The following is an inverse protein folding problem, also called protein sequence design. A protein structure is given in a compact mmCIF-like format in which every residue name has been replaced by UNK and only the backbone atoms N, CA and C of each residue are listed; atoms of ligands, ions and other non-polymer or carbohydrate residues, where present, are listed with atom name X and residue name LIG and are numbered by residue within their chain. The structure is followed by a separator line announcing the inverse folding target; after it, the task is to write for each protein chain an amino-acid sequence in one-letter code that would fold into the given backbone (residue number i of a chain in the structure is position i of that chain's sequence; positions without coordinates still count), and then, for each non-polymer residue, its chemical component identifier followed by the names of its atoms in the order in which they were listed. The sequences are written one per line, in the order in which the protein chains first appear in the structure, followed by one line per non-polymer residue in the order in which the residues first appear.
data_IF_334934416707
#
_entry.id   IF_334934416707
#
_cell.length_a   1.000
_cell.length_b   1.000
_cell.length_c   1.000
_cell.angle_alpha   90.00
_cell.angle_beta   90.00
_cell.angle_gamma   90.00
#
_symmetry.space_group_name_H-M   'P 1'
#
loop_
_entity.id
_entity.type
_entity.pdbx_description
1 polymer ?
#
# COMPACT_ATOMS: atom_id res chain seq x y z
N UNK A 1 -13.98 7.57 -21.50
CA UNK A 1 -12.60 7.42 -21.03
C UNK A 1 -11.98 7.39 -22.48
N UNK A 2 -11.14 8.38 -22.37
CA UNK A 2 -9.83 8.44 -23.52
C UNK A 2 -8.83 7.41 -23.10
N UNK A 3 -8.47 6.74 -23.61
CA UNK A 3 -7.16 5.68 -23.44
C UNK A 3 -6.18 6.82 -23.34
N UNK A 4 -5.62 6.54 -21.43
CA UNK A 4 -4.59 7.72 -21.05
C UNK A 4 -2.90 7.64 -21.95
N UNK A 5 -3.21 6.12 -22.44
CA UNK A 5 -2.13 5.58 -24.09
C UNK A 5 -1.63 6.86 -24.76
N UNK A 6 -2.76 7.40 -25.06
CA UNK A 6 -2.26 8.19 -26.17
C UNK A 6 -1.86 9.40 -26.01
N UNK A 7 -2.22 10.21 -24.28
CA UNK A 7 -1.46 11.31 -24.30
C UNK A 7 -0.39 11.54 -23.47
N UNK A 8 0.32 10.95 -23.37
CA UNK A 8 1.46 10.48 -22.81
C UNK A 8 2.86 10.05 -23.60
N UNK A 9 3.66 10.24 -24.20
CA UNK A 9 4.60 10.20 -25.05
C UNK A 9 5.71 11.03 -24.05
N UNK A 10 5.65 9.52 -22.96
CA UNK A 10 6.75 10.36 -22.61
C UNK A 10 8.32 10.79 -23.11
N UNK A 11 8.38 10.07 -23.87
CA UNK A 11 9.69 10.09 -24.96
C UNK A 11 9.58 11.96 -25.17
N UNK A 12 8.57 12.47 -25.61
CA UNK A 12 8.31 14.09 -26.23
C UNK A 12 8.70 14.54 -25.01
N UNK A 13 7.95 14.50 -23.64
CA UNK A 13 8.14 15.34 -22.60
C UNK A 13 9.85 15.34 -21.64
N UNK A 14 10.25 13.88 -21.95
CA UNK A 14 11.69 13.75 -21.50
C UNK A 14 12.61 14.79 -23.07
N UNK A 15 12.20 14.64 -24.17
CA UNK A 15 13.08 15.39 -25.07
C UNK A 15 13.26 16.66 -25.30
N UNK A 16 11.36 17.33 -25.01
CA UNK A 16 11.05 18.58 -25.46
C UNK A 16 11.63 19.76 -24.52
N UNK A 17 12.67 19.59 -23.48
CA UNK A 17 13.26 20.33 -23.00
C UNK A 17 12.40 21.30 -21.78
N UNK A 18 11.24 21.13 -22.04
CA UNK A 18 10.07 22.50 -20.88
C UNK A 18 9.11 21.72 -20.57
N UNK A 19 9.87 20.86 -19.64
CA UNK A 19 9.20 20.13 -18.46
C UNK A 19 8.62 20.47 -17.30
N UNK A 20 8.87 21.55 -17.28
CA UNK A 20 7.91 22.40 -15.70
C UNK A 20 6.50 22.57 -16.13
N UNK A 21 6.29 22.86 -17.27
CA UNK A 21 4.36 23.07 -17.38
C UNK A 21 4.00 21.86 -17.83
N UNK A 22 4.88 20.72 -18.22
CA UNK A 22 3.88 19.49 -18.55
C UNK A 22 4.05 18.25 -17.07
N UNK A 23 4.74 19.01 -15.76
CA UNK A 23 4.82 18.37 -14.95
C UNK A 23 3.56 17.96 -14.29
N UNK A 24 2.87 18.84 -13.83
CA UNK A 24 1.76 19.30 -13.18
C UNK A 24 0.40 18.31 -14.19
N UNK A 25 0.33 18.46 -15.39
CA UNK A 25 -0.32 17.48 -16.13
C UNK A 25 -0.24 15.88 -15.72
N UNK A 26 1.23 15.43 -16.13
CA UNK A 26 1.54 14.44 -15.56
C UNK A 26 0.82 13.47 -14.28
N UNK A 27 1.89 14.90 -13.31
CA UNK A 27 1.17 14.43 -11.81
C UNK A 27 -0.56 14.01 -11.97
N UNK A 28 -1.49 15.12 -12.44
CA UNK A 28 -2.40 14.68 -12.51
C UNK A 28 -3.54 13.11 -12.98
N UNK A 29 -2.27 13.27 -14.36
CA UNK A 29 -2.63 11.94 -14.67
C UNK A 29 -2.31 10.53 -13.90
N UNK A 30 -1.56 10.85 -12.89
CA UNK A 30 -0.90 9.65 -12.18
C UNK A 30 -2.25 9.09 -11.28
N UNK A 31 -2.91 9.64 -11.13
CA UNK A 31 -4.24 9.36 -10.27
C UNK A 31 -5.33 8.68 -10.67
N UNK A 32 -5.35 8.53 -12.00
CA UNK A 32 -6.09 7.87 -12.97
C UNK A 32 -5.21 6.65 -13.66
N UNK A 33 -3.71 6.25 -13.74
CA UNK A 33 -3.13 5.81 -14.04
C UNK A 33 -3.34 4.16 -13.29
N UNK A 34 -2.89 2.79 -14.13
CA UNK A 34 -2.65 1.74 -13.33
C UNK A 34 -1.21 1.94 -12.56
N UNK A 35 -0.73 0.78 -12.02
CA UNK A 35 0.74 0.67 -11.44
C UNK A 35 1.85 0.40 -12.38
N UNK A 36 1.02 0.09 -14.01
CA UNK A 36 2.33 -0.01 -14.80
C UNK A 36 2.71 1.43 -14.72
N UNK A 37 1.57 1.97 -15.31
CA UNK A 37 1.86 3.10 -15.68
C UNK A 37 2.62 4.23 -15.23
N UNK A 38 2.20 4.14 -13.76
CA UNK A 38 2.75 4.62 -12.39
C UNK A 38 4.30 4.79 -12.08
N UNK A 39 4.37 3.45 -12.68
CA UNK A 39 6.62 2.92 -12.29
C UNK A 39 6.59 3.75 -13.66
N UNK A 40 6.34 3.51 -14.42
CA UNK A 40 6.84 4.08 -16.15
C UNK A 40 6.93 5.72 -16.00
N UNK A 41 6.49 6.77 -15.54
CA UNK A 41 6.10 7.75 -14.86
C UNK A 41 7.03 7.98 -13.90
N UNK A 42 7.23 7.66 -13.04
CA UNK A 42 8.23 7.40 -11.69
C UNK A 42 9.68 7.47 -12.29
N UNK A 43 9.77 6.35 -13.37
CA UNK A 43 11.47 6.16 -14.14
C UNK A 43 11.32 7.11 -14.70
N UNK A 44 10.55 7.71 -15.48
CA UNK A 44 10.96 9.39 -16.17
C UNK A 44 11.29 10.02 -15.60
N UNK A 45 10.58 10.48 -14.51
CA UNK A 45 10.56 11.53 -13.35
C UNK A 45 12.33 11.22 -12.99
N UNK A 46 12.30 10.03 -12.58
CA UNK A 46 13.92 9.59 -11.54
C UNK A 46 14.94 9.98 -12.68
N UNK A 47 14.85 9.32 -13.61
CA UNK A 47 15.39 9.79 -15.24
C UNK A 47 16.00 11.64 -15.41
N UNK A 48 15.32 12.40 -15.22
CA UNK A 48 14.80 13.44 -15.57
C UNK A 48 16.12 14.72 -13.96
N UNK A 49 16.38 13.60 -13.28
CA UNK A 49 16.76 14.70 -11.69
C UNK A 49 16.28 15.49 -11.54
N UNK A 50 15.12 15.36 -11.23
CA UNK A 50 13.89 16.55 -10.60
C UNK A 50 14.41 15.76 -9.10
N UNK A 51 14.83 16.86 -8.00
CA UNK A 51 14.52 17.30 -7.27
C UNK A 51 13.36 17.77 -6.25
N UNK A 52 13.51 17.26 -5.21
CA UNK A 52 12.28 17.41 -4.21
C UNK A 52 11.66 18.84 -3.73
N UNK A 53 12.77 19.73 -4.20
CA UNK A 53 12.50 21.42 -4.34
C UNK A 53 11.61 21.84 -5.49
N UNK A 54 12.52 21.57 -6.84
CA UNK A 54 11.44 21.27 -8.01
C UNK A 54 10.45 21.11 -8.20
N UNK A 55 9.83 19.31 -7.23
CA UNK A 55 8.92 19.09 -7.97
C UNK A 55 7.74 19.46 -6.81
N UNK A 56 7.95 20.32 -5.81
CA UNK A 56 7.43 20.91 -4.86
C UNK A 56 6.78 22.12 -5.57
N UNK A 57 7.43 22.68 -5.95
CA UNK A 57 7.48 24.35 -7.04
C UNK A 57 5.86 23.93 -7.63
N UNK A 58 5.92 22.32 -8.42
CA UNK A 58 4.97 22.30 -9.44
C UNK A 58 3.90 21.67 -9.00
N UNK A 59 3.79 20.95 -7.74
CA UNK A 59 2.60 20.26 -7.19
C UNK A 59 1.46 21.40 -6.37
N UNK A 60 0.60 20.86 -6.96
CA UNK A 60 -0.22 22.16 -6.29
C UNK A 60 -0.89 21.96 -4.94
N UNK A 61 -0.48 22.98 -4.43
CA UNK A 61 -1.23 23.47 -2.38
C UNK A 61 0.05 23.20 -1.63
N UNK A 62 1.38 23.11 -2.30
CA UNK A 62 2.23 23.14 -1.72
C UNK A 62 2.75 21.82 -0.58
N UNK A 63 3.39 21.00 -1.96
CA UNK A 63 3.40 19.17 -1.58
C UNK A 63 4.55 19.08 -0.52
N UNK A 64 4.33 18.36 0.77
CA UNK A 64 4.81 17.91 1.87
C UNK A 64 5.97 17.00 1.28
N UNK A 65 7.34 17.35 1.28
CA UNK A 65 8.61 16.77 1.10
C UNK A 65 8.66 15.82 1.99
N UNK A 66 9.25 14.54 1.90
CA UNK A 66 9.37 13.60 2.44
C UNK A 66 10.79 12.72 1.79
N UNK A 67 11.43 12.08 2.92
CA UNK A 67 12.58 11.73 2.41
C UNK A 67 12.70 10.62 2.90
N UNK A 68 12.82 9.90 1.67
CA UNK A 68 12.85 7.73 2.18
C UNK A 68 14.23 7.07 2.06
N UNK A 69 14.53 6.32 2.65
CA UNK A 69 15.50 5.39 2.34
C UNK A 69 15.14 4.02 2.14
N UNK A 70 15.32 3.23 1.41
CA UNK A 70 14.98 1.86 0.48
C UNK A 70 16.60 0.97 0.99
N UNK A 71 16.40 0.32 1.52
CA UNK A 71 16.97 -1.00 2.16
C UNK A 71 16.01 -2.42 1.76
N UNK A 72 17.02 -3.37 1.82
CA UNK A 72 16.87 -4.68 1.93
C UNK A 72 17.61 -5.55 1.99
N UNK A 73 16.86 -7.30 2.39
CA UNK A 73 17.50 -8.50 2.11
C UNK A 73 18.16 -9.06 0.84
N UNK A 74 17.26 -7.93 -0.28
CA UNK A 74 17.87 -8.60 -1.78
C UNK A 74 17.77 -7.17 -2.63
N UNK A 75 18.11 -6.52 -3.58
CA UNK A 75 18.08 -5.86 -4.67
C UNK A 75 16.75 -4.80 -4.36
N UNK A 76 16.78 -3.75 -4.08
CA UNK A 76 16.13 -2.53 -3.92
C UNK A 76 15.78 -1.32 -4.83
N UNK A 77 16.98 -1.74 -5.73
CA UNK A 77 16.81 -0.24 -6.98
C UNK A 77 15.63 -0.27 -7.85
N UNK A 78 15.40 -0.87 -8.11
CA UNK A 78 13.96 -1.63 -8.91
C UNK A 78 12.46 -0.67 -8.17
N UNK A 79 13.20 -0.73 -6.64
CA UNK A 79 11.56 -0.13 -6.17
C UNK A 79 11.33 1.40 -6.02
N UNK A 80 12.33 2.18 -6.37
CA UNK A 80 12.94 4.00 -6.45
C UNK A 80 11.80 4.54 -7.12
N UNK A 81 11.64 3.83 -8.56
CA UNK A 81 10.80 4.61 -9.72
C UNK A 81 9.24 4.40 -9.17
N UNK A 82 9.08 3.41 -8.57
CA UNK A 82 7.44 2.60 -8.29
C UNK A 82 7.31 3.93 -7.24
N UNK A 83 8.26 3.83 -6.09
CA UNK A 83 8.03 4.90 -5.02
C UNK A 83 8.01 6.14 -5.37
N UNK A 84 8.62 6.58 -6.09
CA UNK A 84 8.61 8.43 -6.30
C UNK A 84 7.34 8.52 -7.37
N UNK A 85 6.96 7.43 -8.35
CA UNK A 85 5.53 7.41 -8.75
C UNK A 85 4.16 7.87 -8.31
N UNK A 86 4.27 6.42 -6.98
CA UNK A 86 3.29 6.45 -6.13
C UNK A 86 3.03 7.60 -4.88
N UNK A 87 4.36 7.88 -4.61
CA UNK A 87 4.05 9.21 -3.41
C UNK A 87 3.92 10.74 -4.62
N UNK A 88 4.31 10.90 -6.10
CA UNK A 88 3.64 11.98 -6.78
C UNK A 88 2.27 11.63 -6.29
N UNK A 89 1.75 10.68 -6.98
CA UNK A 89 0.49 10.08 -7.07
C UNK A 89 -0.38 10.77 -6.26
N UNK A 90 -0.03 10.79 -4.85
CA UNK A 90 -0.82 11.44 -3.83
C UNK A 90 -0.43 12.39 -3.13
N UNK A 91 0.48 13.21 -3.80
CA UNK A 91 0.64 14.87 -3.98
C UNK A 91 2.14 14.99 -2.96
N UNK A 92 2.47 13.95 -2.75
CA UNK A 92 3.60 13.94 -1.70
C UNK A 92 5.59 14.04 -2.62
N UNK A 93 6.24 15.13 -2.14
CA UNK A 93 7.19 15.71 -2.64
C UNK A 93 8.63 14.31 -2.48
N UNK A 94 8.50 13.42 -2.70
CA UNK A 94 9.85 12.72 -2.60
C UNK A 94 11.26 12.78 -3.01
N UNK A 95 12.08 12.65 -2.32
CA UNK A 95 13.65 12.46 -1.92
C UNK A 95 13.56 10.79 -1.72
N UNK A 96 14.03 10.29 -2.66
CA UNK A 96 13.98 8.87 -2.54
C UNK A 96 15.91 7.89 -3.12
N UNK A 97 16.20 8.06 -1.99
CA UNK A 97 17.24 6.69 -2.31
C UNK A 97 17.81 5.44 -1.85
N UNK A 98 18.22 4.69 -2.33
CA UNK A 98 18.49 2.98 -2.16
C UNK A 98 19.41 3.21 -2.06
N UNK A 99 19.88 1.79 -0.49
CA UNK A 99 20.91 1.29 -0.29
C UNK A 99 21.35 0.20 -1.26
N UNK A 100 22.97 0.03 -0.86
CA UNK A 100 23.72 -0.96 -1.60
C UNK A 100 23.28 -2.31 -1.17
N UNK A 101 23.23 -3.36 -2.35
CA UNK A 101 23.03 -4.20 -1.91
C UNK A 101 23.84 -4.68 -0.78
N UNK A 102 22.67 -6.04 0.39
CA UNK A 102 23.50 -6.53 1.36
C UNK A 102 23.81 -5.76 2.77
N UNK A 103 23.18 -4.29 1.99
CA UNK A 103 24.03 -3.03 3.29
C UNK A 103 23.01 -2.79 4.89
N UNK A 104 21.79 -3.14 4.17
CA UNK A 104 20.68 -2.97 5.70
C UNK A 104 21.12 -3.39 7.22
N UNK A 105 21.75 -4.29 7.22
CA UNK A 105 22.64 -4.43 8.46
C UNK A 105 23.93 -3.21 9.08
N UNK A 106 24.20 -2.88 8.29
CA UNK A 106 25.21 -2.32 8.48
C UNK A 106 24.35 -0.92 8.93
N UNK A 107 23.80 -0.25 7.57
CA UNK A 107 23.27 0.59 8.00
C UNK A 107 21.72 0.88 9.07
N UNK A 108 21.06 -0.35 9.75
CA UNK A 108 21.05 -0.18 11.13
C UNK A 108 21.48 0.00 12.36
N UNK A 109 22.61 -0.95 12.37
CA UNK A 109 23.34 -0.64 13.29
C UNK A 109 24.70 0.10 13.38
N UNK A 110 25.02 0.49 12.42
CA UNK A 110 26.12 2.34 12.44
C UNK A 110 25.20 3.43 11.84
N UNK A 111 24.15 3.47 12.58
CA UNK A 111 23.95 5.36 12.63
C UNK A 111 24.78 6.02 12.45
N UNK A 112 25.94 6.36 13.28
CA UNK A 112 26.64 7.48 12.99
C UNK A 112 27.17 7.62 12.10
N UNK A 113 27.29 6.76 11.23
CA UNK A 113 28.57 7.22 10.05
C UNK A 113 27.76 7.38 8.56
N UNK A 114 26.70 7.97 8.64
CA UNK A 114 26.19 8.32 7.40
C UNK A 114 25.56 9.79 7.56
N UNK A 115 26.43 10.51 6.84
CA UNK A 115 26.27 12.10 7.22
C UNK A 115 25.04 12.80 6.47
N UNK A 116 24.23 11.95 6.37
CA UNK A 116 23.10 12.94 5.96
C UNK A 116 21.54 11.93 6.27
N UNK A 117 21.97 10.99 7.40
CA UNK A 117 20.47 10.57 8.21
C UNK A 117 19.57 11.53 9.10
N UNK A 118 20.12 12.32 9.37
CA UNK A 118 18.77 13.39 10.03
C UNK A 118 18.43 13.75 9.42
N UNK A 119 18.20 13.85 8.13
CA UNK A 119 17.35 14.22 6.90
C UNK A 119 16.02 12.74 6.60
N UNK A 120 16.13 11.86 7.33
CA UNK A 120 15.49 10.44 6.61
C UNK A 120 13.81 10.63 7.67
N UNK A 121 12.96 10.61 6.78
CA UNK A 121 11.54 10.63 7.45
C UNK A 121 11.09 8.97 7.45
N UNK A 122 11.53 8.32 6.33
CA UNK A 122 11.21 6.83 6.51
C UNK A 122 11.99 6.10 6.04
N UNK A 123 12.72 4.94 7.09
CA UNK A 123 13.54 4.06 6.12
C UNK A 123 12.27 2.20 5.70
N UNK A 124 12.70 2.42 3.93
CA UNK A 124 11.82 1.25 3.71
C UNK A 124 12.82 0.13 3.62
N UNK A 125 12.26 -1.02 4.39
CA UNK A 125 12.83 -2.13 4.18
C UNK A 125 12.61 -3.34 4.14
N UNK A 126 12.54 -3.95 2.76
CA UNK A 126 12.35 -4.87 2.37
C UNK A 126 13.24 -6.22 2.71
N UNK A 127 12.32 -7.35 3.25
CA UNK A 127 12.91 -8.46 3.65
C UNK A 127 12.39 -9.44 3.02
N UNK A 128 13.27 -10.16 2.61
CA UNK A 128 13.22 -11.44 2.06
C UNK A 128 14.34 -12.18 3.06
N UNK A 129 13.78 -13.74 2.84
CA UNK A 129 14.65 -14.54 3.61
C UNK A 129 15.32 -15.85 3.00
N UNK A 130 14.88 -15.38 1.03
CA UNK A 130 15.53 -16.58 0.37
C UNK A 130 17.77 -17.01 0.89
N UNK A 131 18.22 -15.82 1.58
CA UNK A 131 19.95 -15.95 1.62
C UNK A 131 19.69 -17.02 2.63
N UNK A 132 19.04 -16.93 3.92
CA UNK A 132 19.04 -17.64 4.77
C UNK A 132 18.45 -18.94 4.44
N UNK A 133 17.46 -19.40 3.35
CA UNK A 133 17.69 -21.30 3.04
C UNK A 133 18.77 -21.37 2.39
N UNK A 134 19.40 -20.36 1.88
CA UNK A 134 20.51 -20.61 0.75
C UNK A 134 21.83 -21.13 1.53
N UNK A 135 21.54 -20.31 2.82
CA UNK A 135 23.25 -20.07 4.16
C UNK A 135 22.80 -22.14 4.66
N UNK A 136 21.40 -22.59 4.58
CA UNK A 136 21.65 -24.23 5.33
C UNK A 136 22.44 -25.05 4.79
N UNK A 137 22.96 -25.83 5.17
CA UNK A 137 24.31 -26.62 4.79
C UNK A 137 23.35 -27.90 4.04
N UNK A 138 23.85 -28.95 2.69
CA UNK A 138 22.99 -29.64 2.03
C UNK A 138 22.83 -30.76 3.17
N UNK A 139 21.76 -31.02 3.55
CA UNK A 139 20.93 -32.32 4.95
C UNK A 139 20.30 -31.41 5.91
N UNK A 140 20.00 -30.01 6.21
CA UNK A 140 19.55 -29.07 7.23
C UNK A 140 18.67 -30.20 7.48
N UNK A 141 18.67 -30.31 9.06
CA UNK A 141 17.11 -30.24 9.62
C UNK A 141 15.98 -29.20 9.96
N UNK A 142 14.85 -29.48 10.53
CA UNK A 142 13.78 -28.45 10.87
C UNK A 142 14.65 -27.63 12.30
N UNK A 143 15.45 -28.46 13.25
CA UNK A 143 16.34 -27.38 14.15
C UNK A 143 17.09 -26.46 13.76
N UNK A 144 17.73 -26.77 12.54
CA UNK A 144 18.92 -26.04 11.65
C UNK A 144 17.78 -24.39 11.30
N UNK A 145 17.03 -24.84 10.86
CA UNK A 145 15.72 -23.46 9.96
C UNK A 145 15.66 -23.01 11.33
N UNK A 146 15.46 -23.43 12.54
CA UNK A 146 14.57 -23.00 13.66
C UNK A 146 15.55 -22.00 14.01
N UNK A 147 16.53 -22.57 13.98
CA UNK A 147 17.51 -21.92 14.53
C UNK A 147 18.06 -20.45 13.81
N UNK A 148 18.32 -20.64 12.49
CA UNK A 148 18.20 -19.79 11.67
C UNK A 148 17.11 -18.24 11.71
N UNK A 149 16.49 -19.17 11.52
CA UNK A 149 15.17 -18.16 11.37
C UNK A 149 14.92 -17.12 12.59
N UNK A 150 15.37 -17.85 13.66
CA UNK A 150 15.52 -17.23 15.40
C UNK A 150 16.21 -16.20 15.63
N UNK A 151 17.69 -16.38 14.94
CA UNK A 151 18.11 -15.49 14.93
C UNK A 151 18.73 -14.31 13.92
N UNK A 152 17.69 -15.08 13.06
CA UNK A 152 17.42 -13.56 12.28
C UNK A 152 16.73 -12.64 12.78
N UNK A 153 15.63 -13.03 13.46
CA UNK A 153 14.86 -12.39 13.71
C UNK A 153 15.43 -11.07 15.19
N UNK A 154 16.06 -11.79 15.82
CA UNK A 154 16.75 -11.38 16.89
C UNK A 154 17.10 -10.32 16.47
N UNK A 155 18.49 -10.21 15.23
CA UNK A 155 19.25 -9.41 15.37
C UNK A 155 18.65 -8.23 14.30
N UNK A 156 17.26 -9.17 13.81
CA UNK A 156 16.75 -7.85 12.35
C UNK A 156 16.15 -6.90 13.86
N UNK A 157 15.29 -7.25 15.06
CA UNK A 157 14.89 -6.83 16.35
C UNK A 157 16.09 -5.42 17.22
N UNK A 158 16.90 -6.55 17.18
CA UNK A 158 18.52 -5.43 18.06
C UNK A 158 18.75 -4.36 16.50
N UNK A 159 18.78 -4.67 16.20
CA UNK A 159 19.58 -3.78 14.75
C UNK A 159 18.56 -2.77 14.85
N UNK A 160 17.16 -2.99 14.70
CA UNK A 160 15.79 -1.90 14.58
C UNK A 160 16.09 -0.48 16.17
N UNK A 161 15.76 -1.77 17.04
CA UNK A 161 16.15 -1.11 18.66
C UNK A 161 17.38 -0.36 18.09
N UNK A 162 18.78 -0.36 17.73
CA UNK A 162 19.77 0.23 17.84
C UNK A 162 19.54 1.46 16.91
N UNK A 163 18.61 1.38 15.48
CA UNK A 163 18.55 2.29 14.74
C UNK A 163 17.75 3.73 15.29
N UNK A 164 16.63 3.24 16.27
CA UNK A 164 16.13 4.26 16.57
C UNK A 164 16.24 4.88 18.12
N UNK A 165 17.93 4.44 18.40
CA UNK A 165 18.38 5.12 19.23
C UNK A 165 19.01 6.32 18.83
N UNK A 166 19.21 6.64 17.76
CA UNK A 166 20.02 7.73 16.71
C UNK A 166 19.61 7.96 15.79
N UNK A 167 17.60 8.31 15.30
CA UNK A 167 17.65 8.04 14.39
C UNK A 167 15.64 8.43 15.13
N UNK A 168 15.19 9.46 14.54
CA UNK A 168 13.35 9.21 14.42
C UNK A 168 12.78 9.16 13.64
N UNK A 169 13.79 8.37 12.22
CA UNK A 169 12.75 8.26 10.76
C UNK A 169 11.89 6.39 11.56
N UNK A 170 10.61 6.78 10.57
CA UNK A 170 9.49 5.62 10.66
C UNK A 170 10.31 4.32 9.95
N UNK A 171 10.30 3.00 10.17
CA UNK A 171 10.57 1.82 9.41
C UNK A 171 8.94 1.31 9.36
N UNK A 172 9.13 1.13 7.61
CA UNK A 172 8.03 0.24 7.25
C UNK A 172 8.90 -0.91 6.37
N UNK A 173 8.28 -2.05 6.69
CA UNK A 173 8.78 -3.23 6.32
C UNK A 173 7.87 -3.93 6.14
N UNK A 174 8.04 -5.30 5.44
CA UNK A 174 7.23 -6.69 5.16
C UNK A 174 7.57 -7.82 5.74
N UNK A 175 6.51 -8.64 6.01
CA UNK A 175 6.37 -9.95 6.46
C UNK A 175 6.98 -10.47 5.46
N UNK A 176 8.25 -11.60 5.92
CA UNK A 176 8.73 -12.33 4.58
C UNK A 176 7.60 -13.44 4.29
N UNK A 177 7.88 -14.23 3.14
CA UNK A 177 7.00 -15.09 2.22
C UNK A 177 8.21 -16.54 2.46
N UNK A 178 7.50 -17.55 3.40
CA UNK A 178 8.46 -19.08 2.59
C UNK A 178 8.19 -18.91 1.63
N UNK A 179 9.78 -19.86 1.04
CA UNK A 179 10.31 -19.71 -0.29
C UNK A 179 9.72 -21.04 -0.60
N UNK A 180 8.83 -20.89 -1.13
CA UNK A 180 7.57 -22.36 -1.73
C UNK A 180 8.81 -23.25 -1.94
N UNK A 181 10.36 -23.17 -3.39
CA UNK A 181 10.96 -24.24 -3.54
C UNK A 181 11.32 -24.64 -2.24
N UNK A 182 11.48 -24.45 -1.15
CA UNK A 182 12.36 -24.72 -0.16
C UNK A 182 11.26 -25.75 0.32
N UNK A 183 10.10 -25.26 0.37
CA UNK A 183 9.00 -26.17 0.97
C UNK A 183 8.63 -27.17 0.36
N UNK A 184 9.22 -27.59 -1.13
CA UNK A 184 8.62 -28.42 -1.58
C UNK A 184 9.82 -29.64 -1.44
N UNK A 185 11.24 -29.09 -0.84
CA UNK A 185 11.97 -29.92 -0.95
C UNK A 185 11.58 -30.65 0.18
N UNK A 186 11.01 -30.26 1.23
CA UNK A 186 10.80 -31.14 2.31
C UNK A 186 10.11 -32.13 1.72
N UNK A 187 10.31 -33.93 2.04
CA UNK A 187 9.26 -34.74 1.54
C UNK A 187 8.09 -35.34 2.14
N UNK A 188 8.41 -35.35 3.44
CA UNK A 188 7.76 -35.75 5.06
C UNK A 188 6.56 -34.78 5.23
N UNK A 189 5.27 -35.12 5.26
CA UNK A 189 4.56 -34.29 5.38
C UNK A 189 4.31 -33.79 6.97
N UNK A 190 5.35 -34.67 8.11
CA UNK A 190 5.33 -34.36 9.66
C UNK A 190 6.21 -33.61 9.58
N UNK A 191 7.35 -33.59 9.01
CA UNK A 191 8.24 -32.49 8.83
C UNK A 191 7.97 -31.15 8.20
N UNK A 192 6.78 -30.97 6.98
CA UNK A 192 6.29 -30.20 6.49
C UNK A 192 5.40 -28.97 7.19
N UNK A 193 4.58 -29.85 8.67
CA UNK A 193 3.89 -29.58 9.55
C UNK A 193 4.77 -28.56 10.20
N UNK A 194 5.70 -29.25 11.03
CA UNK A 194 6.87 -28.55 11.71
C UNK A 194 7.60 -27.42 11.06
N UNK A 195 7.69 -27.41 9.92
CA UNK A 195 8.49 -26.29 9.09
C UNK A 195 7.48 -25.27 8.90
N UNK A 196 5.88 -25.31 9.09
CA UNK A 196 4.95 -24.34 9.07
C UNK A 196 4.81 -24.06 10.25
N UNK A 197 4.95 -24.86 11.66
CA UNK A 197 4.97 -24.26 12.83
C UNK A 197 6.35 -23.00 12.77
N UNK A 198 7.59 -24.05 12.85
CA UNK A 198 8.49 -22.82 13.07
C UNK A 198 8.74 -21.52 11.92
N UNK A 199 7.96 -21.70 10.47
CA UNK A 199 7.65 -20.49 10.24
C UNK A 199 6.87 -19.80 10.38
N UNK A 200 5.68 -19.83 10.88
CA UNK A 200 4.82 -19.19 11.68
C UNK A 200 5.30 -18.48 12.94
N UNK A 201 5.77 -19.13 13.73
CA UNK A 201 6.63 -18.35 14.98
C UNK A 201 7.77 -17.58 14.54
N UNK A 202 8.20 -17.52 13.57
CA UNK A 202 9.07 -16.48 13.11
C UNK A 202 8.44 -15.20 12.13
N UNK A 203 7.60 -15.52 11.71
CA UNK A 203 6.52 -14.08 11.69
C UNK A 203 5.65 -13.88 12.67
N UNK A 204 5.74 -14.31 13.49
CA UNK A 204 5.35 -13.66 14.74
C UNK A 204 6.37 -12.87 15.36
N UNK A 205 7.38 -13.78 15.74
CA UNK A 205 8.31 -12.62 16.09
C UNK A 205 8.84 -11.18 15.23
N UNK A 206 8.37 -11.26 14.00
CA UNK A 206 8.88 -10.26 13.39
C UNK A 206 8.35 -9.08 13.80
N UNK A 207 6.64 -9.55 13.68
CA UNK A 207 5.15 -8.91 14.19
C UNK A 207 5.42 -8.04 14.87
N UNK A 208 5.90 -8.96 16.48
CA UNK A 208 6.07 -8.28 17.74
C UNK A 208 6.86 -7.56 17.27
N UNK A 209 7.81 -6.90 16.45
CA UNK A 209 8.78 -5.99 16.59
C UNK A 209 8.09 -4.44 16.46
N UNK A 210 7.25 -4.65 15.39
CA UNK A 210 6.23 -3.48 15.78
C UNK A 210 5.13 -3.11 16.69
N UNK A 211 4.95 -4.12 17.37
CA UNK A 211 4.04 -4.37 18.54
C UNK A 211 5.32 -3.26 20.25
N UNK A 212 6.13 -3.91 19.93
CA UNK A 212 7.13 -3.39 20.89
C UNK A 212 8.34 -2.08 20.48
N UNK A 213 7.60 -1.58 18.91
CA UNK A 213 8.13 -0.16 18.55
C UNK A 213 7.09 0.27 18.00
N UNK A 214 6.82 1.53 17.88
CA UNK A 214 5.34 2.31 17.55
C UNK A 214 5.86 2.80 15.95
N UNK A 215 7.15 2.99 16.31
CA UNK A 215 7.87 4.26 15.21
C UNK A 215 8.24 2.60 13.62
N UNK A 216 7.99 1.35 13.98
CA UNK A 216 7.63 0.58 12.95
C UNK A 216 6.36 0.23 12.67
N UNK A 217 6.20 -0.06 11.55
CA UNK A 217 4.86 -0.68 10.50
C UNK A 217 5.39 -1.55 9.57
N UNK A 218 4.60 -2.49 9.81
CA UNK A 218 4.92 -3.87 8.84
C UNK A 218 3.64 -4.19 8.09
N UNK A 219 3.79 -4.19 7.08
CA UNK A 219 3.02 -4.57 5.60
C UNK A 219 2.94 -5.38 5.67
N UNK A 220 1.83 -6.85 5.61
CA UNK A 220 1.65 -8.61 5.80
C UNK A 220 1.43 -8.59 4.29
N UNK A 221 2.60 -9.12 3.94
CA UNK A 221 2.95 -9.87 2.76
C UNK A 221 1.97 -10.51 1.92
N UNK A 222 1.96 -11.71 3.18
CA UNK A 222 0.58 -12.59 2.50
C UNK A 222 -0.43 -12.36 2.37
N UNK A 223 -1.07 -11.51 3.20
CA UNK A 223 -2.36 -10.60 2.91
C UNK A 223 -2.27 -9.96 1.62
N UNK A 224 -1.23 -9.42 1.26
CA UNK A 224 -1.08 -8.36 0.09
C UNK A 224 -0.90 -9.61 -1.55
N UNK A 225 0.24 -10.66 -1.32
CA UNK A 225 0.24 -11.51 -2.26
C UNK A 225 -0.48 -12.27 -2.61
N UNK A 226 -1.17 -12.66 -2.12
CA UNK A 226 -2.31 -13.71 -2.22
C UNK A 226 -3.81 -13.46 -3.15
N UNK A 227 -3.57 -11.87 -3.96
CA UNK A 227 -4.16 -11.26 -4.67
C UNK A 227 -3.67 -11.25 -6.07
N UNK A 228 -2.37 -11.79 -6.21
CA UNK A 228 -1.40 -11.94 -7.41
C UNK A 228 -0.83 -13.39 -8.01
N UNK A 229 -1.02 -14.62 -7.42
CA UNK A 229 -0.66 -15.69 -7.86
C UNK A 229 0.39 -16.18 -7.40
N UNK A 230 1.52 -14.92 -8.03
CA UNK A 230 2.86 -16.13 -8.04
C UNK A 230 3.58 -14.66 -7.17
N UNK A 231 3.86 -14.78 -6.01
CA UNK A 231 5.37 -13.89 -5.30
C UNK A 231 6.88 -13.79 -6.04
N UNK A 232 7.08 -14.82 -6.27
CA UNK A 232 8.48 -15.36 -6.84
C UNK A 232 8.76 -15.48 -8.12
N UNK A 233 9.96 -14.64 -9.12
CA UNK A 233 10.62 -14.74 -10.19
C UNK A 233 11.65 -15.74 -9.94
N UNK A 234 11.53 -16.57 -10.17
CA UNK A 234 13.16 -17.88 -10.17
C UNK A 234 13.94 -17.16 -10.91
N UNK A 235 13.77 -16.74 -12.43
CA UNK A 235 14.97 -15.84 -13.12
C UNK A 235 15.42 -14.77 -12.76
N UNK A 236 14.94 -13.79 -11.70
CA UNK A 236 15.18 -12.34 -11.41
C UNK A 236 15.72 -13.16 -10.12
N UNK A 237 15.14 -13.70 -9.26
CA UNK A 237 15.56 -14.42 -8.17
C UNK A 237 17.03 -14.94 -8.74
N UNK A 238 17.70 -15.41 -9.13
CA UNK A 238 18.29 -16.45 -9.25
C UNK A 238 19.66 -15.19 -9.90
N UNK A 239 19.24 -14.06 -10.93
CA UNK A 239 20.56 -14.16 -11.46
C UNK A 239 20.23 -11.97 -10.70
N UNK A 240 19.03 -11.60 -10.33
CA UNK A 240 19.53 -10.13 -10.14
C UNK A 240 19.34 -10.46 -8.77
N UNK A 241 19.34 -11.28 -7.91
CA UNK A 241 18.27 -10.74 -6.54
C UNK A 241 17.46 -10.58 -6.23
N UNK A 242 16.31 -10.43 -7.00
CA UNK A 242 14.91 -9.85 -7.27
C UNK A 242 14.43 -10.69 -6.84
N UNK A 243 13.79 -11.32 -5.55
CA UNK A 243 12.72 -12.55 -4.97
C UNK A 243 11.89 -12.25 -5.38
N UNK A 244 10.86 -11.10 -5.65
CA UNK A 244 9.50 -10.77 -5.67
C UNK A 244 9.38 -10.94 -7.49
N UNK A 245 8.44 -10.83 -7.77
CA UNK A 245 7.68 -10.76 -8.88
C UNK A 245 7.51 -8.83 -8.88
N UNK A 246 7.65 -8.67 -10.48
CA UNK A 246 7.37 -6.94 -10.60
C UNK A 246 5.87 -6.58 -9.87
N UNK A 247 4.81 -7.24 -10.07
CA UNK A 247 3.64 -7.10 -9.36
C UNK A 247 3.21 -7.31 -8.28
N UNK A 248 4.19 -8.28 -7.18
CA UNK A 248 4.18 -8.13 -5.90
C UNK A 248 5.34 -6.70 -4.77
N UNK A 249 5.94 -6.42 -5.78
CA UNK A 249 6.88 -5.32 -5.25
C UNK A 249 6.14 -4.02 -5.85
N UNK A 250 5.16 -3.98 -6.93
CA UNK A 250 4.59 -2.70 -7.05
C UNK A 250 3.24 -2.51 -5.95
N UNK A 251 2.79 -3.75 -5.66
CA UNK A 251 1.82 -3.80 -4.56
C UNK A 251 2.21 -3.33 -3.04
N UNK A 252 3.76 -4.08 -2.76
CA UNK A 252 4.01 -2.91 -1.94
C UNK A 252 4.58 -2.19 -1.65
N UNK A 253 5.16 -1.42 -2.62
CA UNK A 253 5.31 -0.22 -2.68
C UNK A 253 4.30 0.78 -2.51
N UNK A 254 3.36 0.71 -3.24
CA UNK A 254 1.56 1.47 -3.36
C UNK A 254 1.25 0.75 -1.98
N UNK A 255 1.43 0.53 -0.69
CA UNK A 255 1.30 -0.06 0.33
C UNK A 255 2.10 0.60 0.98
N UNK A 256 3.23 0.74 1.11
CA UNK A 256 4.47 2.02 1.60
C UNK A 256 3.82 3.45 1.24
N UNK A 257 3.40 4.09 0.33
CA UNK A 257 3.00 5.21 -0.21
C UNK A 257 1.58 5.01 0.90
N UNK A 258 0.75 4.59 0.59
CA UNK A 258 -0.27 4.91 1.82
C UNK A 258 0.08 4.50 2.80
N UNK A 259 0.96 4.11 3.74
CA UNK A 259 1.48 4.02 4.93
C UNK A 259 2.38 5.61 5.25
N UNK A 260 2.99 6.19 4.64
CA UNK A 260 3.36 7.97 4.54
C UNK A 260 2.14 8.01 4.06
N UNK A 261 1.45 8.10 3.10
CA UNK A 261 0.30 9.08 3.33
C UNK A 261 -0.76 9.37 4.65
N UNK A 262 -0.67 8.55 5.10
CA UNK A 262 -1.43 8.28 6.50
C UNK A 262 -0.28 8.90 7.89
N UNK A 263 0.74 9.05 8.07
CA UNK A 263 1.84 9.03 8.70
C UNK A 263 1.84 10.67 8.47
N UNK A 264 1.83 11.09 7.32
CA UNK A 264 1.59 12.38 6.92
C UNK A 264 -0.21 13.25 6.44
N UNK A 265 -0.88 12.30 7.66
CA UNK A 265 -2.29 13.05 7.75
C UNK A 265 -3.07 13.27 6.22
N UNK A 266 -2.83 12.59 5.00
CA UNK A 266 -3.20 12.58 3.85
C UNK A 266 -4.57 11.90 3.65
N UNK A 267 -4.79 10.89 4.66
CA UNK A 267 -5.98 10.12 4.78
C UNK A 267 -7.22 10.75 4.45
N UNK A 268 -8.18 10.45 3.35
CA UNK A 268 -9.20 10.69 3.56
C UNK A 268 -10.09 10.21 4.44
N UNK A 269 -10.95 10.84 4.84
CA UNK A 269 -12.06 10.55 6.61
C UNK A 269 -13.05 10.94 5.93
N UNK A 270 -13.55 11.24 4.50
CA UNK A 270 -15.07 11.53 4.54
C UNK A 270 -15.48 10.45 3.11
N UNK A 271 -16.20 9.93 3.41
CA UNK A 271 -16.69 9.65 1.83
C UNK A 271 -17.89 10.18 1.99
N UNK A 272 -18.42 10.31 0.92
CA UNK A 272 -19.97 10.93 0.01
C UNK A 272 -20.41 9.85 -0.39
N UNK A 273 -21.68 9.34 -0.42
CA UNK A 273 -22.54 8.38 -1.07
C UNK A 273 -23.39 9.17 -1.42
N UNK A 274 -23.91 8.49 -2.80
CA UNK A 274 -25.56 8.71 -3.32
C UNK A 274 -26.03 7.56 -2.83
N UNK A 275 -27.47 8.11 -3.27
CA UNK A 275 -28.41 6.89 -2.37
C UNK A 275 -29.36 5.50 -3.43
N UNK A 276 -29.61 5.97 -4.39
CA UNK A 276 -30.23 5.38 -5.81
C UNK A 276 -29.00 4.75 -6.89
N UNK A 277 -29.01 3.44 -6.64
CA UNK A 277 -28.22 2.77 -7.63
C UNK A 277 -26.75 2.12 -6.98
N UNK A 278 -26.66 2.86 -5.67
CA UNK A 278 -25.38 3.26 -5.05
C UNK A 278 -25.66 2.44 -3.08
N UNK A 279 -26.44 3.45 -2.67
CA UNK A 279 -26.79 2.33 -1.64
C UNK A 279 -27.81 1.46 -1.34
N UNK A 280 -28.91 1.47 -2.49
CA UNK A 280 -29.89 0.82 -2.28
C UNK A 280 -30.33 0.58 -4.29
N UNK A 281 -30.82 -0.29 -4.77
CA UNK A 281 -31.35 -0.44 -6.06
C UNK A 281 -32.19 0.41 -6.78
N UNK A 282 -32.55 0.70 -7.20
CA UNK A 282 -33.92 1.64 -7.67
C UNK A 282 -33.99 3.26 -7.70
N UNK A 283 -34.35 3.83 -8.29
CA UNK A 283 -34.83 5.45 -7.92
C UNK A 283 -36.09 5.78 -7.45
N UNK A 284 -35.65 6.10 -6.16
CA UNK A 284 -36.42 6.33 -4.80
C UNK A 284 -37.55 7.52 -5.61
N UNK A 285 -36.85 8.54 -6.06
CA UNK A 285 -37.95 9.16 -7.16
C UNK A 285 -39.47 8.78 -7.89
N UNK A 286 -38.92 7.88 -8.69
CA UNK A 286 -39.50 7.65 -9.40
C UNK A 286 -40.44 6.12 -9.04
N UNK A 287 -39.61 5.21 -8.75
CA UNK A 287 -40.59 4.09 -7.85
C UNK A 287 -41.13 3.76 -6.92
N UNK A 288 -40.89 4.45 -5.39
CA UNK A 288 -41.11 4.98 -4.36
C UNK A 288 -40.28 3.77 -3.71
N UNK A 289 -40.67 4.16 -1.84
CA UNK A 289 -39.85 2.88 -1.31
C UNK A 289 -40.35 1.63 -1.39
N UNK A 290 -41.19 1.28 -1.99
CA UNK A 290 -41.74 -0.25 -2.34
C UNK A 290 -41.26 -0.95 -3.66
N UNK A 291 -40.42 0.13 -4.46
CA UNK A 291 -40.33 -0.18 -5.87
C UNK A 291 -38.51 -0.41 -5.75
N UNK A 292 -38.01 0.14 -4.42
CA UNK A 292 -36.43 -0.58 -4.52
C UNK A 292 -36.29 -1.86 -4.20
N UNK A 293 -34.75 -1.96 -4.72
CA UNK A 293 -34.51 -3.67 -4.28
C UNK A 293 -34.77 -4.17 -3.23
N UNK A 294 -35.49 -5.23 -2.63
CA UNK A 294 -35.51 -5.41 -1.31
C UNK A 294 -35.15 -7.37 -1.41
N UNK A 295 -35.37 -8.02 -0.38
CA UNK A 295 -35.15 -9.31 -0.42
C UNK A 295 -33.80 -10.45 -0.86
N UNK A 296 -33.81 -11.16 -0.96
CA UNK A 296 -32.69 -12.01 -1.07
C UNK A 296 -32.38 -12.47 -2.80
N UNK A 297 -32.35 -11.25 -3.31
CA UNK A 297 -32.04 -11.63 -4.80
C UNK A 297 -30.34 -11.13 -4.66
N UNK A 298 -29.55 -11.71 -5.74
CA UNK A 298 -28.58 -11.25 -6.23
C UNK A 298 -28.27 -9.94 -6.23
N UNK A 299 -28.81 -9.07 -6.71
CA UNK A 299 -28.76 -7.48 -6.39
C UNK A 299 -28.94 -6.95 -5.95
N UNK A 300 -30.16 -7.70 -4.62
CA UNK A 300 -30.46 -6.90 -3.21
C UNK A 300 -29.36 -6.98 -2.45
N UNK A 301 -28.49 -8.23 -2.42
CA UNK A 301 -27.47 -8.95 -1.45
C UNK A 301 -26.16 -8.21 -1.68
N UNK A 302 -25.67 -7.78 -2.90
CA UNK A 302 -24.44 -6.96 -3.63
C UNK A 302 -24.95 -5.44 -2.51
N UNK A 303 -26.20 -5.06 -2.94
CA UNK A 303 -26.06 -3.41 -2.08
C UNK A 303 -25.81 -3.79 -0.55
N UNK A 304 -26.68 -4.66 0.35
CA UNK A 304 -26.42 -5.17 1.15
C UNK A 304 -24.97 -5.20 1.96
N UNK A 305 -23.70 -5.91 0.71
CA UNK A 305 -22.82 -6.00 1.14
C UNK A 305 -21.42 -4.97 1.10
N UNK A 306 -22.01 -4.10 -0.18
CA UNK A 306 -21.58 -2.97 0.01
C UNK A 306 -21.98 -1.93 1.07
N UNK A 307 -23.44 -1.80 1.96
CA UNK A 307 -23.85 -1.20 2.92
C UNK A 307 -22.93 -1.52 4.44
N UNK A 308 -22.52 -2.79 3.94
CA UNK A 308 -22.09 -3.55 5.13
C UNK A 308 -20.18 -3.16 5.42
N UNK A 309 -19.64 -3.12 3.77
CA UNK A 309 -18.30 -2.33 3.93
C UNK A 309 -18.29 -0.89 4.24
N UNK A 310 -19.45 0.36 3.74
CA UNK A 310 -19.53 1.19 4.26
C UNK A 310 -19.58 1.86 5.65
N UNK A 311 -20.47 0.64 6.44
CA UNK A 311 -20.70 0.69 8.07
C UNK A 311 -19.67 0.15 8.85
N UNK A 312 -18.66 -0.49 8.08
CA UNK A 312 -17.27 -1.08 8.57
C UNK A 312 -16.19 0.32 8.70
N UNK A 313 -16.31 0.82 7.60
CA UNK A 313 -15.32 1.66 7.52
C UNK A 313 -16.48 3.45 8.02
N UNK A 314 -17.01 3.25 8.69
CA UNK A 314 -17.85 4.43 9.73
C UNK A 314 -17.10 3.94 11.08
N UNK A 315 -17.14 2.59 11.28
CA UNK A 315 -16.90 2.22 12.67
C UNK A 315 -15.02 2.55 13.08
N UNK A 316 -14.76 2.67 11.73
CA UNK A 316 -13.54 3.13 12.15
C UNK A 316 -12.74 4.42 11.68
N UNK A 317 -14.09 5.20 12.61
CA UNK A 317 -13.78 6.46 12.17
C UNK A 317 -13.87 7.65 10.35
N UNK A 318 -14.61 7.05 9.48
CA UNK A 318 -15.04 7.59 8.27
C UNK A 318 -16.20 8.37 8.69
N UNK A 319 -16.01 9.71 8.37
CA UNK A 319 -17.50 10.31 7.72
C UNK A 319 -18.33 10.11 6.90
N UNK A 320 -19.37 9.55 7.29
CA UNK A 320 -20.30 9.18 6.39
C UNK A 320 -20.67 10.24 5.93
N UNK A 321 -21.11 10.49 4.62
CA UNK A 321 -22.30 11.95 4.17
C UNK A 321 -23.26 11.62 2.94
N UNK A 322 -24.07 11.70 2.76
CA UNK A 322 -25.37 11.35 1.81
C UNK A 322 -25.34 12.36 1.37
N UNK A 323 -25.11 12.68 -0.09
CA UNK A 323 -25.56 13.56 -0.92
C UNK A 323 -26.83 12.95 -2.53
N UNK A 324 -27.65 13.00 -2.13
CA UNK A 324 -28.87 12.42 -3.27
C UNK A 324 -29.48 13.80 -3.61
N UNK A 325 -30.14 13.23 -4.60
CA UNK A 325 -31.42 13.94 -5.64
C UNK A 325 -32.56 13.53 -5.80
N UNK A 326 -32.96 13.54 -3.99
CA UNK A 326 -34.50 13.47 -3.98
C UNK A 326 -34.97 13.78 -2.62
N UNK A 327 -36.34 14.18 -2.25
CA UNK A 327 -37.13 14.97 -1.65
C UNK A 327 -36.60 14.89 -0.43
N UNK A 328 -36.72 15.05 0.27
CA UNK A 328 -35.91 15.31 2.51
C UNK A 328 -36.63 14.24 2.97
N UNK A 329 -37.87 14.01 2.70
CA UNK A 329 -39.21 13.76 3.49
C UNK A 329 -39.23 12.09 2.75
N UNK A 330 -39.48 11.91 1.61
CA UNK A 330 -39.03 10.69 0.89
C UNK A 330 -38.10 9.92 1.29
N UNK A 331 -36.71 10.52 1.69
CA UNK A 331 -35.26 9.29 1.90
C UNK A 331 -35.36 9.50 3.50
N UNK A 332 -35.97 10.24 4.14
CA UNK A 332 -36.89 10.22 5.86
C UNK A 332 -37.60 9.11 5.52
N UNK A 333 -38.51 8.82 5.17
CA UNK A 333 -39.66 7.88 4.84
C UNK A 333 -38.57 6.36 4.37
N UNK A 334 -37.98 6.64 3.38
CA UNK A 334 -36.77 5.42 2.86
C UNK A 334 -36.00 4.54 4.20
N UNK A 335 -35.68 5.76 4.97
CA UNK A 335 -34.62 5.55 6.21
C UNK A 335 -35.39 4.82 7.29
N UNK A 336 -36.81 4.93 7.05
CA UNK A 336 -37.47 4.35 8.17
C UNK A 336 -38.48 2.79 8.07
N UNK A 337 -38.37 2.62 6.50
CA UNK A 337 -39.57 2.08 6.22
C UNK A 337 -38.83 0.78 5.09
N UNK A 338 -37.61 1.15 4.56
CA UNK A 338 -37.19 0.12 3.47
C UNK A 338 -36.19 -0.44 4.65
N UNK A 339 -36.44 -1.99 3.99
CA UNK A 339 -35.80 -3.00 5.33
C UNK A 339 -34.56 -3.83 4.64
N UNK A 340 -34.12 -2.84 3.99
CA UNK A 340 -32.94 -3.55 2.29
C UNK A 340 -32.05 -2.43 2.94
N UNK A 341 -32.30 -2.01 4.23
CA UNK A 341 -31.18 -0.45 4.38
C UNK A 341 -30.25 -1.08 6.03
N UNK A 342 -29.19 -1.44 5.89
CA UNK A 342 -28.46 -2.07 7.29
C UNK A 342 -27.76 -0.93 7.66
N UNK A 343 -26.82 0.33 6.77
CA UNK A 343 -26.25 1.14 7.61
C UNK A 343 -27.50 1.75 8.71
N UNK A 344 -27.12 2.32 10.08
CA UNK A 344 -27.22 2.78 11.14
C UNK A 344 -27.42 3.78 10.60
N UNK A 345 -28.78 5.08 11.02
CA UNK A 345 -29.24 6.24 10.42
C UNK A 345 -27.90 6.97 11.01
N UNK A 346 -27.56 6.46 12.75
CA UNK A 346 -26.92 7.40 13.35
C UNK A 346 -25.72 7.59 12.78
N UNK A 347 -24.89 6.24 12.20
CA UNK A 347 -23.68 6.36 11.32
C UNK A 347 -23.44 7.01 10.09
N UNK A 348 -24.57 8.09 9.79
CA UNK A 348 -24.62 8.85 8.96
C UNK A 348 -24.60 10.73 9.60
N UNK A 349 -23.31 11.42 9.08
CA UNK A 349 -23.44 12.47 9.82
C UNK A 349 -24.22 13.38 8.96
N UNK A 350 -24.36 13.35 7.96
CA UNK A 350 -24.59 14.51 7.00
C UNK A 350 -25.81 13.92 6.13
N UNK A 351 -26.82 14.36 5.61
CA UNK A 351 -27.56 13.85 4.61
C UNK A 351 -27.91 15.28 4.24
N UNK A 352 -27.65 15.49 2.78
CA UNK A 352 -27.74 16.07 2.18
C UNK A 352 -28.97 16.07 0.72
N UNK A 353 -30.24 16.34 0.35
CA UNK A 353 -30.97 16.07 -0.34
C UNK A 353 -31.72 16.88 -0.96
N UNK A 354 -31.88 17.55 -2.45
CA UNK A 354 -32.03 18.21 -3.08
C UNK A 354 -31.82 17.75 -4.45
N UNK A 355 -32.93 18.65 -5.50
CA UNK A 355 -32.83 19.00 -7.22
C UNK A 355 -31.29 19.44 -7.75
N UNK A 356 -30.95 20.78 -6.58
CA UNK A 356 -29.59 21.08 -6.80
C UNK A 356 -28.56 20.34 -7.43
N UNK A 357 -27.63 20.86 -8.89
CA UNK A 357 -26.92 20.71 -9.29
C UNK A 357 -25.64 20.10 -7.69
N UNK A 358 -25.40 18.89 -7.94
CA UNK A 358 -23.82 18.43 -6.91
C UNK A 358 -22.89 19.19 -7.38
N UNK A 359 -22.30 19.94 -6.22
CA UNK A 359 -20.76 20.07 -6.31
C UNK A 359 -19.87 19.81 -7.27
N UNK A 360 -19.09 20.34 -7.89
CA UNK A 360 -18.14 19.27 -9.21
C UNK A 360 -16.73 19.09 -7.94
#
# INVERSE_FOLDING_TARGET
MKNVSSVLNISEIVSGGNYVDTIPELIVSLRSCDRKDVRRIGTALTQLGLDSSTLREVLPGGARAVSVRISGTSTTENLKASLVGELLRIGISPSVSCAPYGSYLEELFNNDKYENRADIDYFVLLIDVIHLFEGLQPGWSIADLEEQLHDFANTLKSAISRYHKGSDARIIMNTPQFPHDYYLRILSYEDRLRASLVWHQFVLDVLDIAIDDTKVTIIDFDATALQFGKAVDPALSRYARIHYDEETLATFVAEVAKVIAAAEGLTQKVLVLDLDDTLWGGTLAEEGVQGLEEGSTPKAEAFKAFQSCVQHLARQGVVLVICSKNDADEVQKAFSTYSGFTIDRKDITVVDTGWEPKPE
#
